data_IF_691976324151
#
_entry.id   IF_691976324151
#
_cell.length_a   1.000
_cell.length_b   1.000
_cell.length_c   1.000
_cell.angle_alpha   90.00
_cell.angle_beta   90.00
_cell.angle_gamma   90.00
#
_symmetry.space_group_name_H-M   'P 1'
#
loop_
_entity.id
_entity.type
_entity.pdbx_description
1 polymer ?
#
# COMPACT_ATOMS: atom_id res chain seq x y z
N UNK A 1 -6.68 10.82 -40.66
CA UNK A 1 -6.21 9.42 -40.07
C UNK A 1 -6.03 9.30 -38.81
N UNK A 2 -7.13 8.92 -37.63
CA UNK A 2 -7.33 9.16 -36.44
C UNK A 2 -5.92 9.20 -35.73
N UNK A 3 -5.80 10.16 -34.63
CA UNK A 3 -4.22 9.85 -34.12
C UNK A 3 -4.71 9.47 -33.17
N UNK A 4 -3.87 7.98 -33.49
CA UNK A 4 -3.68 6.71 -32.19
C UNK A 4 -3.97 6.65 -31.09
N UNK A 5 -4.78 6.79 -30.27
CA UNK A 5 -4.89 7.45 -28.71
C UNK A 5 -3.73 6.78 -28.07
N UNK A 6 -2.89 7.75 -27.46
CA UNK A 6 -1.66 7.54 -26.86
C UNK A 6 -1.73 6.24 -25.77
N UNK A 7 -3.46 6.42 -25.39
CA UNK A 7 -3.20 5.46 -23.99
C UNK A 7 -3.58 4.19 -24.60
N UNK A 8 -4.47 3.78 -25.80
CA UNK A 8 -4.64 2.92 -26.32
C UNK A 8 -3.95 1.68 -26.50
N UNK A 9 -2.43 2.97 -26.80
CA UNK A 9 -1.23 1.84 -27.83
C UNK A 9 -0.61 1.79 -26.26
N UNK A 10 -0.61 2.56 -25.06
CA UNK A 10 -0.24 2.10 -24.18
C UNK A 10 -0.65 1.18 -23.39
N UNK A 11 -1.87 0.79 -23.33
CA UNK A 11 -2.74 -0.04 -23.04
C UNK A 11 -2.58 -1.76 -23.14
N UNK A 12 -2.52 -1.15 -24.70
CA UNK A 12 -2.27 -2.44 -25.56
C UNK A 12 -0.90 -3.07 -25.28
N UNK A 13 -0.24 -2.66 -24.69
CA UNK A 13 1.33 -3.01 -24.90
C UNK A 13 1.80 -3.53 -23.47
N UNK A 14 0.77 -2.98 -22.16
CA UNK A 14 0.35 -3.41 -20.68
C UNK A 14 -0.05 -4.60 -20.78
N UNK A 15 -1.32 -4.71 -21.60
CA UNK A 15 -1.90 -6.31 -21.65
C UNK A 15 -1.27 -7.34 -22.62
N UNK A 16 -0.26 -6.91 -23.77
CA UNK A 16 0.39 -7.56 -24.42
C UNK A 16 1.89 -8.60 -23.35
N UNK A 17 1.84 -7.45 -22.18
CA UNK A 17 2.94 -8.17 -21.45
C UNK A 17 2.60 -8.82 -19.93
N UNK A 18 1.32 -8.73 -19.62
CA UNK A 18 0.61 -9.40 -18.74
C UNK A 18 0.15 -10.74 -19.44
N UNK A 19 0.34 -10.89 -20.66
CA UNK A 19 -0.23 -12.10 -20.96
C UNK A 19 0.51 -12.69 -22.00
N UNK A 20 2.15 -12.51 -21.83
CA UNK A 20 3.40 -12.89 -21.94
C UNK A 20 3.44 -13.61 -21.42
N UNK A 21 4.72 -14.82 -22.07
CA UNK A 21 5.11 -15.91 -21.11
C UNK A 21 6.49 -15.36 -20.73
N UNK A 22 6.86 -14.12 -20.60
CA UNK A 22 8.32 -13.54 -19.58
C UNK A 22 8.00 -13.52 -18.61
N UNK A 23 8.62 -13.65 -17.59
CA UNK A 23 8.63 -13.47 -16.19
C UNK A 23 8.27 -12.29 -15.90
N UNK A 24 7.22 -11.99 -15.07
CA UNK A 24 6.61 -10.88 -14.48
C UNK A 24 7.92 -9.93 -13.63
N UNK A 25 8.04 -9.22 -14.09
CA UNK A 25 9.12 -7.84 -12.77
C UNK A 25 9.05 -7.93 -11.43
N UNK A 26 8.11 -8.48 -11.19
CA UNK A 26 8.06 -8.75 -9.44
C UNK A 26 9.39 -9.95 -8.73
N UNK A 27 9.85 -9.60 -8.01
CA UNK A 27 10.72 -10.52 -7.45
C UNK A 27 10.53 -11.86 -7.42
N UNK A 28 9.33 -12.41 -7.67
CA UNK A 28 8.45 -13.58 -7.27
C UNK A 28 8.28 -14.04 -8.57
N UNK A 29 8.76 -13.51 -9.86
CA UNK A 29 8.78 -13.41 -11.21
C UNK A 29 7.20 -14.20 -11.87
N UNK A 30 5.98 -13.51 -11.37
CA UNK A 30 5.03 -14.47 -10.99
C UNK A 30 3.99 -13.38 -11.08
N UNK A 31 2.96 -13.30 -11.51
CA UNK A 31 1.68 -12.12 -11.06
C UNK A 31 1.35 -13.01 -9.96
N UNK A 32 0.67 -12.26 -8.56
CA UNK A 32 0.30 -12.64 -7.15
C UNK A 32 -1.40 -13.18 -7.55
N UNK A 33 -1.73 -14.22 -7.89
CA UNK A 33 -2.83 -14.59 -8.63
C UNK A 33 -4.21 -14.17 -7.25
N UNK A 34 -3.84 -13.87 -5.91
CA UNK A 34 -5.27 -13.71 -5.24
C UNK A 34 -5.10 -11.30 -6.16
N UNK A 35 -4.50 -10.96 -6.55
CA UNK A 35 -4.91 -10.00 -7.68
C UNK A 35 -5.56 -10.01 -8.75
N UNK A 36 -5.28 -11.36 -8.96
CA UNK A 36 -6.08 -11.63 -10.35
C UNK A 36 -7.43 -10.84 -10.78
N UNK A 37 -8.35 -11.43 -10.14
CA UNK A 37 -10.02 -11.03 -9.94
C UNK A 37 -9.71 -9.14 -9.79
N UNK A 38 -9.31 -8.40 -9.38
CA UNK A 38 -9.17 -6.83 -9.27
C UNK A 38 -8.66 -6.58 -10.57
N UNK A 39 -7.33 -7.23 -11.01
CA UNK A 39 -6.82 -7.33 -12.52
C UNK A 39 -8.01 -6.72 -13.58
N UNK A 40 -8.79 -8.45 -13.61
CA UNK A 40 -9.50 -8.66 -14.60
C UNK A 40 -10.29 -7.35 -14.71
N UNK A 41 -11.00 -7.30 -13.46
CA UNK A 41 -12.22 -6.17 -13.40
C UNK A 41 -11.64 -4.71 -14.18
N UNK A 42 -10.37 -4.30 -13.64
CA UNK A 42 -10.29 -3.14 -13.97
C UNK A 42 -9.69 -3.41 -15.41
N UNK A 43 -8.83 -4.12 -16.02
CA UNK A 43 -8.45 -4.56 -17.71
C UNK A 43 -9.42 -4.67 -18.78
N UNK A 44 -10.98 -4.89 -17.77
CA UNK A 44 -12.19 -4.87 -18.71
C UNK A 44 -12.45 -2.79 -18.96
N UNK A 45 -11.95 -2.39 -18.53
CA UNK A 45 -12.70 -0.75 -18.29
C UNK A 45 -11.77 -0.79 -19.71
N UNK A 46 -12.46 0.35 -20.44
CA UNK A 46 -11.62 0.95 -21.74
C UNK A 46 -11.02 2.24 -21.24
N UNK A 47 -11.05 2.48 -19.79
CA UNK A 47 -10.22 3.76 -19.61
C UNK A 47 -9.50 3.66 -19.02
N UNK A 48 -9.24 2.19 -18.46
CA UNK A 48 -7.96 1.78 -17.17
C UNK A 48 -7.12 0.25 -17.75
N UNK A 49 -6.08 0.60 -16.74
CA UNK A 49 -4.92 -0.54 -17.03
C UNK A 49 -4.43 -1.09 -15.62
N UNK A 50 -4.12 -1.99 -15.21
CA UNK A 50 -3.23 -1.92 -14.35
C UNK A 50 -1.67 -1.93 -14.52
N UNK A 51 -0.70 -1.41 -13.88
CA UNK A 51 0.49 -1.63 -14.55
C UNK A 51 1.51 -2.39 -13.24
N UNK A 52 1.04 -2.50 -12.28
CA UNK A 52 1.81 -3.71 -10.93
C UNK A 52 0.53 -3.70 -9.66
N UNK A 53 1.05 -4.79 -8.69
CA UNK A 53 -0.01 -5.01 -7.80
C UNK A 53 0.98 -6.36 -7.38
N UNK A 54 0.08 -5.71 -5.78
CA UNK A 54 0.98 -7.03 -4.67
C UNK A 54 -0.40 -7.43 -3.96
N UNK A 55 -0.57 -8.48 -3.38
CA UNK A 55 -2.08 -8.22 -2.61
C UNK A 55 -2.00 -8.42 -1.46
N UNK A 56 -0.23 -8.59 -0.45
CA UNK A 56 0.38 -8.25 0.35
C UNK A 56 1.03 -9.86 1.11
N UNK A 57 1.68 -9.11 1.48
CA UNK A 57 2.67 -10.01 2.27
C UNK A 57 3.36 -10.12 3.42
N UNK A 58 3.74 -11.24 4.13
CA UNK A 58 4.44 -11.25 5.01
C UNK A 58 5.99 -11.22 4.29
N UNK A 59 7.08 -10.04 4.89
CA UNK A 59 8.46 -10.67 5.03
C UNK A 59 9.41 -10.35 6.08
N UNK A 60 10.73 -11.19 5.79
CA UNK A 60 11.84 -11.34 6.73
C UNK A 60 12.66 -11.02 6.08
N UNK A 61 13.38 -9.52 6.51
CA UNK A 61 14.17 -8.66 5.80
C UNK A 61 15.18 -8.64 6.44
N UNK A 62 16.82 -9.04 5.86
CA UNK A 62 18.07 -8.10 6.56
C UNK A 62 18.29 -7.22 5.81
N UNK A 63 18.52 -5.55 6.49
CA UNK A 63 18.98 -4.90 6.19
C UNK A 63 20.48 -4.70 5.15
N UNK A 64 20.34 -3.85 3.76
CA UNK A 64 21.85 -3.56 3.39
C UNK A 64 22.00 -2.25 3.81
N UNK A 65 23.24 -2.35 3.49
CA UNK A 65 23.92 -0.59 3.66
C UNK A 65 24.24 -0.23 2.01
N UNK A 66 24.04 1.17 2.08
CA UNK A 66 24.22 2.21 1.05
C UNK A 66 25.41 3.05 1.42
N UNK A 67 25.95 3.40 0.59
CA UNK A 67 27.17 4.36 0.73
C UNK A 67 26.88 5.38 0.32
N UNK A 68 27.10 6.73 0.41
CA UNK A 68 26.60 8.40 0.07
C UNK A 68 27.36 9.22 1.09
N UNK A 69 28.36 9.71 -0.16
CA UNK A 69 29.26 11.00 0.38
C UNK A 69 29.99 10.16 1.23
N UNK A 70 30.37 9.40 1.38
CA UNK A 70 31.40 8.68 2.49
C UNK A 70 30.65 8.02 3.74
N UNK A 71 29.34 8.33 4.11
CA UNK A 71 28.70 8.22 5.39
C UNK A 71 28.06 6.44 5.02
N UNK A 72 28.19 5.18 5.60
CA UNK A 72 27.20 4.12 4.95
C UNK A 72 26.15 4.22 6.15
N UNK A 73 24.69 4.51 5.15
CA UNK A 73 24.04 4.23 5.67
C UNK A 73 22.86 2.91 5.92
N UNK A 74 22.34 3.00 7.02
CA UNK A 74 21.77 1.13 6.45
C UNK A 74 20.32 1.49 6.92
N UNK A 75 19.88 0.79 5.39
CA UNK A 75 18.47 0.26 5.61
C UNK A 75 17.94 -0.17 4.00
N UNK A 76 17.25 -0.51 3.90
CA UNK A 76 16.01 -1.19 2.61
C UNK A 76 17.24 -1.66 1.93
N UNK A 77 17.15 -2.44 0.57
CA UNK A 77 17.62 -3.54 -0.65
C UNK A 77 19.78 -2.92 -0.74
N UNK A 78 19.75 -2.32 0.22
CA UNK A 78 21.18 -1.69 -0.36
C UNK A 78 21.99 -3.28 -0.73
N UNK A 79 23.65 -2.81 -0.33
CA UNK A 79 24.55 -3.75 -0.77
C UNK A 79 24.29 -5.03 0.72
N UNK A 80 24.56 -6.20 -0.03
CA UNK A 80 24.28 -7.30 1.39
C UNK A 80 22.87 -7.13 1.87
N UNK A 81 21.88 -6.57 1.57
CA UNK A 81 20.36 -6.45 2.50
C UNK A 81 19.27 -7.68 1.17
N UNK A 82 19.12 -8.39 1.91
CA UNK A 82 17.98 -9.43 1.03
C UNK A 82 16.98 -9.91 2.16
N UNK A 83 15.98 -10.37 1.39
CA UNK A 83 15.06 -11.48 1.76
C UNK A 83 15.23 -12.61 2.75
N UNK A 84 15.25 -13.14 3.63
CA UNK A 84 15.42 -14.15 4.24
C UNK A 84 14.18 -15.18 4.58
N UNK A 85 12.96 -14.42 3.97
CA UNK A 85 11.98 -15.08 4.13
C UNK A 85 10.75 -13.85 3.58
N UNK A 86 9.85 -14.50 2.35
CA UNK A 86 8.81 -13.78 1.82
C UNK A 86 8.36 -14.90 1.52
N UNK A 87 6.04 -14.62 1.81
CA UNK A 87 4.97 -15.05 1.54
C UNK A 87 3.96 -14.73 0.88
N UNK A 88 3.15 -14.62 0.48
CA UNK A 88 2.69 -13.55 -0.11
C UNK A 88 0.77 -14.62 0.68
N UNK A 89 1.14 -15.98 1.08
CA UNK A 89 0.19 -17.07 1.54
C UNK A 89 0.31 -16.70 2.93
N UNK A 90 -1.43 -16.83 2.89
CA UNK A 90 -1.62 -16.48 4.72
C UNK A 90 -1.37 -17.53 5.73
N UNK A 91 -1.17 -19.23 4.57
CA UNK A 91 -1.10 -20.12 5.04
C UNK A 91 -0.09 -20.39 6.11
N UNK A 92 1.40 -19.78 5.26
CA UNK A 92 2.54 -19.96 5.48
C UNK A 92 3.15 -19.34 6.49
N UNK A 93 2.04 -18.46 6.61
CA UNK A 93 2.46 -17.06 7.73
C UNK A 93 3.46 -17.96 9.15
N UNK A 94 2.89 -18.95 9.86
CA UNK A 94 3.18 -20.08 10.51
C UNK A 94 3.83 -20.60 10.23
N UNK A 95 5.31 -21.17 11.21
CA UNK A 95 6.42 -21.86 10.73
C UNK A 95 7.82 -21.31 9.63
N UNK A 96 7.61 -19.91 9.34
CA UNK A 96 8.52 -19.26 8.70
C UNK A 96 10.21 -19.26 9.46
N UNK A 97 10.14 -19.06 10.98
CA UNK A 97 11.05 -19.42 11.75
C UNK A 97 11.15 -20.97 11.72
N UNK A 98 10.83 -21.91 11.49
CA UNK A 98 11.49 -22.69 11.43
C UNK A 98 12.09 -23.38 10.39
N UNK A 99 11.53 -23.00 9.24
CA UNK A 99 11.84 -22.45 7.81
C UNK A 99 13.45 -22.02 7.70
N UNK A 100 13.08 -20.69 7.98
CA UNK A 100 14.39 -19.90 8.19
C UNK A 100 16.00 -20.74 8.93
N UNK A 101 15.57 -21.13 9.97
CA UNK A 101 16.54 -22.14 10.82
C UNK A 101 16.92 -23.35 9.80
N UNK A 102 16.48 -24.46 9.30
CA UNK A 102 16.67 -25.18 8.28
C UNK A 102 17.43 -24.66 7.14
N UNK A 103 17.37 -23.25 6.98
CA UNK A 103 18.40 -23.02 5.43
C UNK A 103 19.66 -22.65 6.05
N UNK A 104 20.69 -23.79 5.73
CA UNK A 104 22.29 -23.71 6.31
C UNK A 104 23.23 -22.16 5.52
N UNK A 105 22.24 -21.39 5.37
CA UNK A 105 23.21 -19.75 4.80
C UNK A 105 23.52 -18.77 5.88
N UNK A 106 22.69 -19.01 7.57
CA UNK A 106 23.43 -18.68 8.55
C UNK A 106 23.33 -19.10 9.47
N UNK A 107 24.08 -19.48 10.34
CA UNK A 107 24.26 -19.90 12.05
C UNK A 107 23.34 -18.54 12.14
N UNK A 108 22.49 -19.23 13.39
CA UNK A 108 21.52 -18.85 14.05
C UNK A 108 21.41 -18.51 15.74
N UNK A 109 21.21 -17.84 15.72
CA UNK A 109 21.47 -17.37 17.53
C UNK A 109 20.18 -16.59 18.08
N UNK A 110 18.75 -17.11 18.82
CA UNK A 110 18.39 -17.10 19.52
C UNK A 110 18.32 -17.08 21.24
N UNK A 111 19.06 -15.31 21.52
CA UNK A 111 19.30 -14.96 22.72
C UNK A 111 18.20 -14.37 23.34
N UNK A 112 17.55 -14.66 24.06
CA UNK A 112 16.48 -14.23 24.84
C UNK A 112 17.04 -13.83 25.44
N UNK A 113 19.09 -13.08 26.19
CA UNK A 113 19.55 -12.56 26.60
C UNK A 113 19.21 -10.88 26.58
N UNK A 114 19.63 -10.28 27.29
CA UNK A 114 19.43 -8.84 27.03
C UNK A 114 20.18 -8.25 26.03
N UNK A 115 20.45 -7.29 24.92
CA UNK A 115 20.74 -6.79 24.11
C UNK A 115 21.42 -5.32 25.03
N UNK A 116 23.36 -5.34 25.05
CA UNK A 116 23.55 -4.57 25.73
C UNK A 116 22.57 -3.13 24.63
N UNK A 117 22.36 -2.15 25.40
CA UNK A 117 21.63 -1.08 24.70
C UNK A 117 22.79 -0.17 23.93
N UNK A 118 23.88 -0.31 24.23
CA UNK A 118 24.91 0.28 23.46
C UNK A 118 25.76 -0.23 21.77
N UNK A 119 25.01 -1.46 21.64
CA UNK A 119 25.41 -2.13 20.23
C UNK A 119 24.03 -1.87 19.68
N UNK A 120 23.11 -0.94 20.18
CA UNK A 120 21.70 -0.93 18.75
C UNK A 120 21.52 0.51 18.75
N UNK A 121 22.28 0.80 17.43
CA UNK A 121 22.88 1.94 17.21
C UNK A 121 21.94 1.62 15.54
N UNK A 122 22.20 2.99 15.01
CA UNK A 122 22.21 3.38 13.61
C UNK A 122 22.95 2.59 12.44
N UNK A 123 24.29 2.09 12.89
CA UNK A 123 25.16 2.04 12.44
C UNK A 123 25.04 -0.16 12.46
N UNK A 124 24.27 -0.76 13.17
CA UNK A 124 23.71 -1.91 12.84
C UNK A 124 22.83 -2.57 11.99
N UNK A 125 22.80 -3.79 11.27
CA UNK A 125 21.85 -4.43 10.19
C UNK A 125 20.57 -4.88 11.09
N UNK A 126 19.38 -4.38 10.75
CA UNK A 126 18.61 -4.87 11.76
C UNK A 126 17.99 -6.15 10.79
N UNK A 127 17.50 -7.02 11.49
CA UNK A 127 16.60 -8.19 10.72
C UNK A 127 15.07 -7.62 10.85
N UNK A 128 14.33 -7.60 10.26
CA UNK A 128 12.70 -6.82 9.88
C UNK A 128 12.15 -7.74 9.87
N UNK A 129 11.05 -8.13 10.25
CA UNK A 129 9.64 -8.64 10.45
C UNK A 129 8.29 -7.17 9.92
N UNK A 130 8.19 -7.57 8.72
CA UNK A 130 7.35 -6.82 7.54
C UNK A 130 5.47 -7.62 7.39
N UNK A 131 4.80 -6.98 7.22
CA UNK A 131 3.55 -7.12 7.06
C UNK A 131 3.51 -5.96 5.96
N UNK A 132 3.12 -6.38 4.76
CA UNK A 132 3.24 -5.23 3.68
C UNK A 132 1.82 -5.07 2.73
N UNK A 133 0.88 -4.64 2.93
CA UNK A 133 -0.46 -5.09 2.56
C UNK A 133 -0.77 -4.33 1.35
N UNK A 134 -1.85 -4.87 0.24
CA UNK A 134 -2.30 -4.38 -0.93
C UNK A 134 -1.76 -3.15 -1.25
N UNK A 135 -1.30 -2.96 -2.69
CA UNK A 135 -1.08 -2.10 -3.42
C UNK A 135 -1.53 -2.38 -4.58
N UNK A 136 -1.77 -1.26 -5.83
CA UNK A 136 -2.63 -1.74 -6.94
C UNK A 136 -2.09 -0.07 -7.68
N UNK A 137 -1.51 -0.43 -8.41
CA UNK A 137 -1.12 0.80 -9.78
C UNK A 137 -2.21 0.73 -10.96
N UNK A 138 -2.88 2.02 -11.27
CA UNK A 138 -3.75 1.42 -12.22
C UNK A 138 -3.52 3.10 -13.00
N UNK A 139 -3.02 2.92 -14.52
CA UNK A 139 -2.74 3.66 -15.28
C UNK A 139 -4.12 4.42 -16.11
N UNK A 140 -4.77 5.41 -15.87
CA UNK A 140 -5.99 5.91 -16.57
C UNK A 140 -6.19 6.90 -17.37
N UNK A 141 -6.98 7.14 -18.28
CA UNK A 141 -6.82 7.74 -19.61
C UNK A 141 -6.89 9.34 -19.25
N UNK A 142 -7.59 9.65 -18.54
CA UNK A 142 -7.59 10.85 -18.41
C UNK A 142 -7.49 11.16 -16.77
N UNK A 143 -7.78 12.21 -16.26
CA UNK A 143 -8.07 13.05 -14.94
C UNK A 143 -8.93 12.27 -14.02
N UNK A 144 -10.42 12.54 -15.05
CA UNK A 144 -11.65 12.40 -14.98
C UNK A 144 -11.49 10.51 -14.21
N UNK A 145 -11.10 9.79 -14.84
CA UNK A 145 -11.23 8.33 -14.67
C UNK A 145 -10.39 8.56 -13.43
N UNK A 146 -9.40 8.81 -13.64
CA UNK A 146 -8.22 8.37 -12.32
C UNK A 146 -8.84 9.05 -10.69
N UNK A 147 -9.55 10.32 -10.92
CA UNK A 147 -10.04 10.64 -9.71
C UNK A 147 -11.61 9.89 -9.45
N UNK A 148 -11.70 9.35 -10.38
CA UNK A 148 -13.46 8.57 -9.76
C UNK A 148 -12.60 7.16 -9.16
N UNK A 149 -11.50 6.59 -9.53
CA UNK A 149 -11.10 5.64 -8.82
C UNK A 149 -10.39 5.85 -7.40
N UNK A 150 -9.44 6.57 -7.61
CA UNK A 150 -9.24 7.35 -6.29
C UNK A 150 -10.45 7.89 -5.22
N UNK A 151 -11.35 8.50 -5.64
CA UNK A 151 -12.24 8.50 -4.63
C UNK A 151 -13.09 7.36 -4.10
N UNK A 152 -13.22 6.41 -5.15
CA UNK A 152 -13.73 4.85 -4.99
C UNK A 152 -12.76 4.34 -3.62
N UNK A 153 -11.41 3.98 -4.14
CA UNK A 153 -10.51 3.40 -3.06
C UNK A 153 -10.51 4.33 -2.00
N UNK A 154 -10.31 6.11 -2.20
CA UNK A 154 -10.56 6.03 -0.80
C UNK A 154 -12.03 5.86 -0.21
N UNK A 155 -13.28 6.12 -0.85
CA UNK A 155 -14.30 5.36 0.39
C UNK A 155 -14.28 3.93 0.87
N UNK A 156 -13.48 3.10 0.44
CA UNK A 156 -13.27 1.75 0.70
C UNK A 156 -12.01 1.97 1.84
N UNK A 157 -11.47 3.10 2.25
CA UNK A 157 -10.43 3.21 3.17
C UNK A 157 -9.10 3.04 2.85
N UNK A 158 -8.76 2.90 1.44
CA UNK A 158 -7.21 3.12 0.87
C UNK A 158 -6.82 4.63 1.11
N UNK A 159 -6.62 5.17 2.41
CA UNK A 159 -6.00 6.28 3.04
C UNK A 159 -5.07 6.95 2.04
N UNK A 160 -4.06 5.92 2.34
CA UNK A 160 -2.59 6.37 1.40
C UNK A 160 -2.09 6.25 -0.02
N UNK A 161 -3.53 6.15 -0.69
CA UNK A 161 -3.62 6.59 -2.23
C UNK A 161 -3.42 7.85 -2.72
N UNK A 162 -2.69 8.19 -4.25
CA UNK A 162 -3.19 9.11 -4.68
C UNK A 162 -2.99 9.19 -6.28
N UNK A 163 -3.15 10.09 -7.17
CA UNK A 163 -3.05 10.15 -8.18
C UNK A 163 -1.15 11.01 -8.60
N UNK A 164 -0.68 10.08 -9.36
CA UNK A 164 0.74 10.65 -9.26
C UNK A 164 0.67 11.50 -10.96
N UNK A 165 1.94 12.17 -11.97
CA UNK A 165 1.94 11.84 -12.99
C UNK A 165 1.53 10.93 -13.95
N UNK A 166 0.79 11.81 -14.95
CA UNK A 166 0.12 10.55 -16.64
C UNK A 166 -0.84 10.00 -15.89
N UNK A 167 -1.84 9.96 -15.15
CA UNK A 167 -3.42 10.02 -14.18
C UNK A 167 -3.02 8.74 -13.89
N UNK A 168 -1.65 7.80 -13.57
CA UNK A 168 -1.07 6.97 -12.61
C UNK A 168 -1.62 6.78 -11.21
N UNK A 169 -2.46 6.12 -10.72
CA UNK A 169 -3.33 5.71 -9.71
C UNK A 169 -2.66 4.64 -8.48
N UNK A 170 -2.26 5.29 -7.94
CA UNK A 170 -1.32 4.29 -6.95
C UNK A 170 -2.64 4.17 -5.61
N UNK A 171 -3.10 2.86 -5.69
CA UNK A 171 -4.17 2.70 -4.42
C UNK A 171 -3.12 1.81 -3.47
N UNK A 172 -3.30 2.60 -2.26
CA UNK A 172 -2.82 1.95 -1.13
C UNK A 172 -3.42 1.94 0.61
N UNK A 173 -2.81 1.02 1.39
CA UNK A 173 -3.39 1.20 2.56
C UNK A 173 -2.57 1.18 3.57
N UNK A 174 -2.82 1.53 4.90
CA UNK A 174 -1.54 1.72 6.05
C UNK A 174 -2.33 0.34 6.91
N UNK A 175 -2.17 -0.99 7.15
CA UNK A 175 -2.47 -1.81 7.75
C UNK A 175 -1.01 -2.65 7.74
N UNK A 176 0.01 -1.75 7.86
CA UNK A 176 1.59 -2.48 7.96
C UNK A 176 1.62 -3.03 9.14
N UNK A 177 3.03 -3.64 9.36
CA UNK A 177 3.41 -3.90 10.59
C UNK A 177 4.65 -4.18 10.71
N UNK A 178 5.97 -3.44 11.29
CA UNK A 178 7.24 -3.04 10.86
C UNK A 178 8.16 -3.41 12.11
N UNK A 179 8.97 -4.70 12.40
CA UNK A 179 8.98 -5.13 13.58
C UNK A 179 10.51 -5.70 13.69
N UNK A 180 11.43 -5.00 14.22
CA UNK A 180 12.98 -5.98 14.42
C UNK A 180 12.73 -6.88 15.25
N UNK A 181 13.77 -7.52 14.90
CA UNK A 181 13.90 -9.05 15.56
C UNK A 181 15.42 -9.64 16.09
N UNK A 182 16.02 -8.94 15.62
CA UNK A 182 17.56 -9.18 15.72
C UNK A 182 18.19 -8.30 14.74
N UNK A 183 19.53 -8.62 14.45
CA UNK A 183 20.43 -7.78 14.07
C UNK A 183 21.99 -8.95 13.72
N UNK A 184 22.52 -8.89 12.47
CA UNK A 184 23.66 -9.68 11.99
C UNK A 184 24.77 -9.30 12.56
N UNK A 185 25.23 -10.28 13.37
CA UNK A 185 26.39 -10.08 13.96
C UNK A 185 28.04 -10.14 12.71
N UNK A 186 28.16 -9.14 12.18
CA UNK A 186 29.14 -9.05 11.16
C UNK A 186 30.76 -9.52 11.46
N UNK A 187 30.95 -9.36 12.84
CA UNK A 187 31.83 -10.24 13.20
C UNK A 187 32.17 -11.71 13.01
N UNK A 188 31.12 -12.61 13.25
CA UNK A 188 30.54 -14.24 13.44
C UNK A 188 29.83 -14.35 12.21
N UNK A 189 29.15 -13.93 10.92
CA UNK A 189 28.34 -13.72 10.43
C UNK A 189 26.37 -14.68 10.83
N UNK A 190 26.87 -14.02 12.08
CA UNK A 190 25.50 -14.67 12.53
C UNK A 190 24.14 -13.97 12.47
N UNK A 191 23.37 -14.65 12.68
CA UNK A 191 21.74 -13.72 12.66
C UNK A 191 21.23 -13.93 13.84
N UNK A 192 21.58 -12.83 15.09
CA UNK A 192 20.77 -12.47 16.51
C UNK A 192 20.17 -12.10 16.42
N UNK A 193 19.26 -13.25 16.87
CA UNK A 193 17.42 -12.73 17.82
C UNK A 193 17.58 -12.46 18.96
N UNK A 194 17.15 -11.03 19.33
CA UNK A 194 16.89 -10.78 20.67
C UNK A 194 15.30 -10.83 20.87
N UNK A 195 14.04 -11.64 20.00
CA UNK A 195 13.19 -11.80 20.30
C UNK A 195 13.05 -13.56 20.47
N UNK A 196 11.75 -14.24 21.81
CA UNK A 196 11.75 -15.19 21.79
C UNK A 196 10.76 -15.86 20.70
N UNK A 197 10.85 -17.28 20.47
CA UNK A 197 9.91 -17.58 19.90
C UNK A 197 8.84 -17.62 20.13
N UNK A 198 7.90 -17.17 21.48
CA UNK A 198 6.97 -16.79 21.79
C UNK A 198 6.18 -15.61 21.43
N UNK A 199 7.35 -14.25 21.07
CA UNK A 199 7.15 -13.06 20.80
C UNK A 199 6.66 -13.07 19.12
N UNK A 200 7.81 -14.30 18.56
CA UNK A 200 7.05 -14.46 17.00
C UNK A 200 6.18 -15.30 16.60
N UNK A 201 5.65 -15.89 17.63
CA UNK A 201 3.96 -16.48 17.39
C UNK A 201 2.98 -15.50 17.73
N UNK A 202 3.61 -13.89 18.60
CA UNK A 202 2.47 -12.77 18.56
C UNK A 202 2.15 -12.30 17.55
N UNK A 203 3.27 -12.30 16.69
CA UNK A 203 3.79 -11.52 15.64
C UNK A 203 2.98 -12.11 13.93
N UNK A 204 3.10 -13.19 14.38
CA UNK A 204 2.37 -14.38 13.38
C UNK A 204 0.78 -14.20 13.95
N UNK A 205 0.43 -14.27 14.88
CA UNK A 205 -1.35 -14.21 14.56
C UNK A 205 -1.58 -12.35 14.63
N UNK A 206 -0.79 -11.83 15.10
CA UNK A 206 -0.76 -10.17 14.27
C UNK A 206 -0.98 -9.98 12.90
N UNK A 207 0.26 -10.71 12.18
CA UNK A 207 -0.05 -10.88 10.51
C UNK A 207 -0.96 -11.25 9.63
N UNK A 208 -1.73 -12.48 11.21
CA UNK A 208 -2.86 -13.10 10.21
C UNK A 208 -4.58 -12.52 10.41
N UNK A 209 -4.36 -11.90 11.31
CA UNK A 209 -5.40 -10.40 11.43
C UNK A 209 -5.38 -9.45 10.70
N UNK A 210 -3.98 -9.49 10.27
CA UNK A 210 -3.57 -8.46 9.28
C UNK A 210 -4.24 -8.64 7.50
N UNK A 211 -3.73 -10.21 7.66
CA UNK A 211 -4.55 -10.58 6.10
C UNK A 211 -5.59 -10.73 6.50
N UNK A 212 -6.55 -11.13 7.02
CA UNK A 212 -7.48 -10.91 7.38
C UNK A 212 -8.50 -9.18 6.99
N UNK A 213 -8.11 -8.70 7.50
CA UNK A 213 -8.32 -6.79 7.32
C UNK A 213 -8.18 -6.87 5.98
N UNK A 214 -6.85 -6.98 5.44
CA UNK A 214 -6.32 -6.64 3.92
C UNK A 214 -7.36 -7.45 3.14
N UNK A 215 -7.47 -8.53 3.02
CA UNK A 215 -8.29 -9.47 2.18
C UNK A 215 -9.83 -8.89 2.38
N UNK A 216 -10.45 -8.39 3.28
CA UNK A 216 -11.86 -7.75 3.66
C UNK A 216 -11.68 -6.45 2.67
N UNK A 217 -10.59 -5.22 2.80
CA UNK A 217 -10.65 -4.24 2.18
C UNK A 217 -10.13 -4.75 0.76
N UNK A 218 -9.19 -5.59 -0.07
CA UNK A 218 -9.51 -5.90 -1.21
C UNK A 218 -10.73 -6.21 -1.98
N UNK A 219 -11.49 -7.13 -0.77
CA UNK A 219 -12.75 -7.63 -1.66
C UNK A 219 -13.66 -5.77 -1.75
N UNK A 220 -13.62 -5.35 -0.56
CA UNK A 220 -14.66 -3.97 -0.82
C UNK A 220 -14.40 -2.92 -1.48
N UNK A 221 -12.93 -2.88 -2.02
CA UNK A 221 -12.77 -2.19 -2.98
C UNK A 221 -12.79 -2.94 -5.05
N UNK A 222 -12.87 -3.91 -4.99
CA UNK A 222 -13.24 -4.58 -5.85
C UNK A 222 -14.95 -4.28 -6.32
N UNK A 223 -16.09 -4.73 -4.77
CA UNK A 223 -17.36 -4.74 -5.28
C UNK A 223 -17.41 -3.39 -5.39
N UNK A 224 -17.08 -2.20 -4.95
CA UNK A 224 -17.27 -0.67 -5.38
C UNK A 224 -16.71 -0.75 -6.79
N UNK A 225 -15.29 -1.02 -6.96
CA UNK A 225 -14.89 -0.79 -8.52
C UNK A 225 -15.97 -1.22 -9.51
N UNK A 226 -16.45 -2.57 -9.50
CA UNK A 226 -17.56 -2.96 -10.49
C UNK A 226 -18.70 -2.62 -10.31
N UNK A 227 -19.51 -2.07 -8.88
CA UNK A 227 -20.76 -1.41 -9.07
C UNK A 227 -20.84 -0.19 -9.59
N UNK A 228 -19.42 0.93 -9.12
CA UNK A 228 -19.71 2.26 -9.30
C UNK A 228 -18.46 3.34 -10.59
N UNK A 229 -17.82 1.85 -11.07
CA UNK A 229 -16.94 1.95 -12.54
C UNK A 229 -17.57 1.48 -13.82
N UNK A 230 -18.00 0.11 -13.53
CA UNK A 230 -18.02 -0.75 -14.23
C UNK A 230 -19.21 -1.02 -14.93
N UNK A 231 -20.00 -1.69 -13.69
CA UNK A 231 -21.71 -2.16 -13.89
C UNK A 231 -22.47 -0.66 -13.57
N UNK A 232 -22.15 0.47 -13.82
CA UNK A 232 -22.53 1.65 -13.89
C UNK A 232 -24.40 1.17 -14.49
N UNK A 233 -25.23 0.63 -14.06
CA UNK A 233 -26.36 0.86 -14.05
C UNK A 233 -26.92 2.04 -14.56
N UNK A 234 -28.08 2.87 -15.40
CA UNK A 234 -28.29 3.85 -15.94
C UNK A 234 -29.04 4.20 -14.74
N UNK A 235 -28.68 5.13 -13.17
CA UNK A 235 -29.52 5.75 -12.74
C UNK A 235 -31.00 5.85 -13.15
N UNK A 236 -31.68 5.02 -12.65
CA UNK A 236 -33.29 4.90 -12.48
C UNK A 236 -33.97 6.29 -11.71
N UNK A 237 -32.63 6.61 -10.65
CA UNK A 237 -32.92 7.78 -10.03
C UNK A 237 -32.35 9.25 -10.29
N UNK A 238 -31.71 9.18 -11.67
CA UNK A 238 -31.35 10.27 -11.93
C UNK A 238 -32.57 11.72 -11.64
N UNK A 239 -33.32 11.97 -10.97
CA UNK A 239 -33.57 12.95 -10.45
C UNK A 239 -32.54 13.97 -10.63
N UNK A 240 -32.01 14.69 -11.88
CA UNK A 240 -31.44 15.93 -11.74
C UNK A 240 -31.85 16.59 -10.65
N UNK A 241 -31.32 16.81 -9.58
CA UNK A 241 -31.44 17.84 -8.60
C UNK A 241 -30.33 19.47 -8.86
N UNK A 242 -30.67 19.56 -9.92
CA UNK A 242 -29.53 20.72 -9.93
C UNK A 242 -29.99 21.83 -8.38
N UNK A 243 -29.34 21.35 -7.62
CA UNK A 243 -28.31 22.71 -6.55
C UNK A 243 -28.09 23.74 -7.90
N UNK A 244 -28.76 25.32 -7.65
CA UNK A 244 -27.96 26.37 -8.33
C UNK A 244 -26.95 26.30 -7.84
N UNK A 245 -25.94 26.47 -8.77
CA UNK A 245 -24.19 26.66 -8.86
C UNK A 245 -24.21 28.01 -8.49
N UNK A 246 -24.05 28.84 -6.96
CA UNK A 246 -24.03 29.59 -6.47
C UNK A 246 -22.71 30.27 -7.39
N UNK A 247 -22.95 31.51 -7.97
CA UNK A 247 -22.00 32.28 -8.81
C UNK A 247 -20.78 33.03 -7.65
N UNK A 248 -19.93 33.20 -8.44
CA UNK A 248 -18.81 33.95 -7.40
C UNK A 248 -18.92 35.07 -6.61
N UNK A 249 -20.11 35.81 -6.97
CA UNK A 249 -20.64 37.21 -6.03
C UNK A 249 -21.76 36.47 -4.92
N UNK A 250 -22.87 35.77 -5.11
CA UNK A 250 -23.41 35.58 -4.56
C UNK A 250 -23.02 34.80 -3.38
N UNK A 251 -21.71 33.46 -3.38
CA UNK A 251 -21.00 33.31 -2.43
C UNK A 251 -20.22 34.28 -1.47
N UNK A 252 -19.88 35.10 -2.34
CA UNK A 252 -18.83 36.70 -1.73
C UNK A 252 -20.27 37.21 -0.56
N UNK A 253 -20.97 37.43 -1.33
CA UNK A 253 -22.50 37.70 -0.44
C UNK A 253 -22.78 37.10 0.90
N UNK A 254 -23.02 35.86 0.49
CA UNK A 254 -23.26 34.75 1.59
C UNK A 254 -22.23 35.04 3.02
N UNK A 255 -21.23 34.85 1.99
CA UNK A 255 -19.80 34.86 3.03
C UNK A 255 -19.69 36.49 3.90
N UNK A 256 -19.74 37.22 3.50
CA UNK A 256 -19.98 38.58 4.08
C UNK A 256 -21.84 38.50 4.99
N UNK A 257 -22.49 37.87 4.59
CA UNK A 257 -23.69 38.12 5.48
C UNK A 257 -23.44 36.99 6.75
N UNK A 258 -23.01 36.15 6.37
CA UNK A 258 -22.33 35.01 7.76
C UNK A 258 -21.39 35.27 8.70
N UNK A 259 -20.83 36.16 8.03
CA UNK A 259 -19.37 36.94 8.76
C UNK A 259 -19.63 37.96 9.95
N UNK A 260 -20.84 38.98 9.11
CA UNK A 260 -21.53 40.25 10.08
C UNK A 260 -22.48 39.30 11.11
N UNK A 261 -23.46 37.98 10.78
CA UNK A 261 -23.68 37.25 11.78
C UNK A 261 -23.04 36.97 12.98
N UNK A 262 -22.39 36.23 13.02
CA UNK A 262 -21.21 35.96 13.67
C UNK A 262 -20.57 37.27 14.53
N UNK A 263 -20.32 38.03 13.86
CA UNK A 263 -19.77 39.63 14.66
C UNK A 263 -20.98 40.02 15.32
N UNK A 264 -22.11 40.15 15.57
CA UNK A 264 -23.14 40.30 15.88
C UNK A 264 -23.78 39.10 17.11
N UNK A 265 -23.67 38.12 16.84
CA UNK A 265 -23.65 37.11 17.85
C UNK A 265 -22.58 37.20 18.87
N UNK A 266 -21.21 37.63 18.14
CA UNK A 266 -19.66 37.78 19.58
C UNK A 266 -20.10 39.04 20.03
N UNK A 267 -20.78 40.29 19.58
CA UNK A 267 -20.75 41.63 20.15
C UNK A 267 -22.69 41.47 21.10
N UNK A 268 -23.11 40.81 21.14
CA UNK A 268 -24.07 40.54 22.12
C UNK A 268 -23.87 40.25 23.79
N UNK A 269 -23.38 41.06 24.42
CA UNK A 269 -23.36 40.93 25.66
C UNK A 269 -24.05 39.90 26.24
N UNK A 270 -23.08 38.77 26.97
CA UNK A 270 -23.86 38.05 27.81
C UNK A 270 -24.25 39.11 29.09
N UNK A 271 -25.96 38.98 29.11
CA UNK A 271 -26.10 39.80 30.38
C UNK A 271 -26.10 38.58 31.28
N UNK A 272 -25.63 38.97 32.46
CA UNK A 272 -26.10 38.60 33.94
C UNK A 272 -27.17 38.96 34.02
N UNK A 273 -27.59 37.66 34.49
CA UNK A 273 -28.51 37.46 35.62
C UNK A 273 -29.00 36.15 35.54
#
# INVERSE_FOLDING_TARGET
MAAQNAFEQKKRAILNEIDSTQPDLSPKGTIDELCLPIIDLINASADMVTTSSCSGRVSVFLEGTKSYNGEVKIGGKGQGGKWLYVTHDREKVIGWLDELKSKSEFSFELSGKEIPTEKVTGSIRYILYKYEPFILHVKCRDFQAASKLYNTAMSCGFRESGIGSNNLVAIRINIKLDVPLGYLDETSGTLKFFVTPEYVSVLDSLSLSKFDENTRKMQALYDRIEKELINCAPDVNSKVNIMPIETKEERRERKKREGMERQRQLKSPQNVL
#
